data_IF_219725837477
#
_entry.id   IF_219725837477
#
_cell.length_a   1.000
_cell.length_b   1.000
_cell.length_c   1.000
_cell.angle_alpha   90.00
_cell.angle_beta   90.00
_cell.angle_gamma   90.00
#
_symmetry.space_group_name_H-M   'P 1'
#
loop_
_entity.id
_entity.type
_entity.pdbx_description
1 polymer ?
#
# COMPACT_ATOMS: atom_id res chain seq x y z
N UNK A 1 -8.75 10.95 10.05
CA UNK A 1 -8.05 12.10 9.28
C UNK A 1 -8.24 11.13 7.50
N UNK A 2 -7.81 11.80 6.23
CA UNK A 2 -7.88 10.81 4.85
C UNK A 2 -6.65 11.20 4.40
N UNK A 3 -6.14 10.55 3.47
CA UNK A 3 -4.84 11.15 3.16
C UNK A 3 -5.37 11.68 1.28
N UNK A 4 -5.48 12.70 1.04
CA UNK A 4 -5.49 13.26 -0.45
C UNK A 4 -4.47 12.63 -1.30
N UNK A 5 -4.96 11.80 -2.13
CA UNK A 5 -4.43 11.44 -2.75
C UNK A 5 -4.77 11.24 -4.50
N UNK A 6 -4.21 11.88 -5.48
CA UNK A 6 -4.56 11.94 -6.97
C UNK A 6 -5.42 10.73 -7.29
N UNK A 7 -6.44 10.33 -7.98
CA UNK A 7 -7.20 9.43 -8.61
C UNK A 7 -6.55 8.40 -9.62
N UNK A 8 -5.19 8.94 -10.15
CA UNK A 8 -4.31 7.76 -10.90
C UNK A 8 -3.36 6.93 -9.94
N UNK A 9 -3.11 7.45 -8.67
CA UNK A 9 -2.66 6.66 -7.37
C UNK A 9 -3.64 5.93 -7.00
N UNK A 10 -4.73 6.37 -6.33
CA UNK A 10 -5.69 5.58 -5.61
C UNK A 10 -6.29 4.21 -6.86
N UNK A 11 -6.06 4.55 -8.23
CA UNK A 11 -6.52 3.29 -9.01
C UNK A 11 -5.63 2.28 -9.38
N UNK A 12 -4.20 3.18 -9.36
CA UNK A 12 -2.75 2.08 -9.31
C UNK A 12 -2.92 1.41 -8.29
N UNK A 13 -3.29 2.06 -6.63
CA UNK A 13 -2.97 1.73 -5.86
C UNK A 13 -3.92 0.06 -5.93
N UNK A 14 -5.48 -0.13 -6.32
CA UNK A 14 -6.11 -0.94 -6.01
C UNK A 14 -5.61 -1.82 -7.42
N UNK A 15 -5.03 -1.67 -8.56
CA UNK A 15 -4.99 -2.94 -9.34
C UNK A 15 -3.35 -3.17 -8.64
N UNK A 16 -2.66 -3.18 -7.73
CA UNK A 16 -1.60 -3.28 -6.79
C UNK A 16 -2.40 -4.91 -6.02
N UNK A 17 -3.98 -3.94 -5.16
CA UNK A 17 -3.98 -5.04 -4.43
C UNK A 17 -4.83 -6.15 -4.78
N UNK A 18 -5.35 -5.77 -5.92
CA UNK A 18 -5.70 -6.84 -6.39
C UNK A 18 -5.17 -8.20 -7.02
N UNK A 19 -3.79 -7.76 -7.75
CA UNK A 19 -2.80 -8.57 -7.61
C UNK A 19 -2.19 -9.44 -6.74
N UNK A 20 -2.13 -8.52 -5.35
CA UNK A 20 -1.63 -9.44 -4.10
C UNK A 20 -2.36 -10.37 -3.51
N UNK A 21 -3.68 -9.79 -4.01
CA UNK A 21 -5.04 -10.60 -3.59
C UNK A 21 -4.82 -12.51 -4.69
N UNK A 22 -4.82 -12.10 -5.74
CA UNK A 22 -4.17 -13.19 -6.84
C UNK A 22 -3.21 -13.73 -6.50
N UNK A 23 -1.82 -13.19 -6.42
CA UNK A 23 -0.80 -13.92 -5.45
C UNK A 23 -1.06 -14.44 -4.19
N UNK A 24 -2.31 -14.32 -3.54
CA UNK A 24 -2.62 -14.34 -2.50
C UNK A 24 -1.46 -14.41 -1.22
N UNK A 25 -0.73 -13.00 -1.57
CA UNK A 25 -0.44 -12.20 -0.33
C UNK A 25 -1.18 -11.66 0.79
N UNK A 26 -2.30 -11.61 0.58
CA UNK A 26 -3.10 -11.27 1.52
C UNK A 26 -4.21 -12.62 2.14
N UNK A 27 -3.69 -13.61 2.26
CA UNK A 27 -3.99 -14.54 2.79
C UNK A 27 -3.13 -14.37 4.63
N UNK A 28 -3.99 -14.31 4.97
CA UNK A 28 -3.47 -14.53 6.77
C UNK A 28 -3.16 -13.26 7.23
N UNK A 29 -2.94 -12.06 6.79
CA UNK A 29 -2.32 -10.56 6.72
C UNK A 29 -3.71 -9.72 7.12
N UNK A 30 -3.37 -8.24 7.84
CA UNK A 30 -4.17 -7.74 8.00
C UNK A 30 -4.52 -6.69 6.36
N UNK A 31 -5.50 -6.38 6.19
CA UNK A 31 -6.21 -5.98 5.26
C UNK A 31 -5.35 -4.34 4.92
N UNK A 32 -5.56 -3.32 6.32
CA UNK A 32 -5.02 -2.64 6.50
C UNK A 32 -3.55 -2.11 5.71
N UNK A 33 -2.55 -3.42 6.40
CA UNK A 33 -1.44 -3.13 6.49
C UNK A 33 -1.01 -3.88 4.92
N UNK A 34 -1.67 -4.30 3.95
CA UNK A 34 -1.62 -4.82 2.81
C UNK A 34 -1.91 -3.23 1.83
N UNK A 35 -3.37 -2.61 1.96
CA UNK A 35 -3.63 -1.56 1.31
C UNK A 35 -2.82 -0.50 2.04
N UNK A 36 -1.94 -0.07 2.87
CA UNK A 36 -1.23 0.80 3.11
C UNK A 36 0.01 0.68 2.48
N UNK A 37 0.46 -0.63 1.91
CA UNK A 37 1.55 -0.79 1.06
C UNK A 37 1.54 -0.65 -0.30
N UNK A 38 -0.09 -0.92 -0.86
CA UNK A 38 -0.33 -0.50 -2.62
C UNK A 38 -0.26 0.73 -2.55
N UNK A 39 -1.16 1.48 -1.60
CA UNK A 39 -0.88 3.04 -1.85
C UNK A 39 0.80 3.51 -1.47
N UNK A 40 0.96 2.84 -1.08
CA UNK A 40 3.13 3.70 -0.87
C UNK A 40 3.35 3.09 -2.46
N UNK A 41 3.28 1.97 -2.79
CA UNK A 41 4.14 1.44 -3.80
C UNK A 41 3.31 2.08 -4.93
N UNK A 42 1.96 2.59 -4.90
CA UNK A 42 1.37 2.78 -6.22
C UNK A 42 2.00 4.72 -6.28
N UNK A 43 2.05 5.30 -4.76
CA UNK A 43 2.70 6.87 -5.05
C UNK A 43 3.99 6.80 -5.76
N UNK A 44 4.85 5.69 -5.31
CA UNK A 44 6.13 5.91 -5.56
C UNK A 44 6.50 6.01 -7.22
N UNK A 45 5.05 4.70 -8.07
CA UNK A 45 5.12 4.40 -9.19
C UNK A 45 4.55 5.27 -9.55
N UNK A 46 3.82 6.32 -9.45
CA UNK A 46 3.10 7.92 -9.91
C UNK A 46 3.96 8.78 -10.05
N UNK A 47 5.10 8.62 -9.01
CA UNK A 47 6.36 9.70 -8.70
C UNK A 47 5.56 11.01 -8.02
N UNK A 48 5.06 10.35 -6.90
CA UNK A 48 4.59 11.02 -5.44
C UNK A 48 4.90 10.55 -4.23
N UNK A 49 6.00 11.65 -4.08
CA UNK A 49 6.19 11.44 -2.72
C UNK A 49 4.95 11.72 -1.63
N UNK A 50 4.74 10.34 -0.89
CA UNK A 50 4.11 10.26 0.40
C UNK A 50 5.08 9.62 1.18
N UNK A 51 5.26 9.94 2.70
CA UNK A 51 5.85 9.56 3.47
C UNK A 51 5.24 8.04 4.18
N UNK A 52 5.80 7.09 4.18
CA UNK A 52 5.45 6.19 4.95
C UNK A 52 4.85 5.79 6.23
N UNK A 53 5.27 6.88 7.30
CA UNK A 53 4.92 7.26 8.50
C UNK A 53 3.19 7.73 8.36
N UNK A 54 2.72 8.84 7.57
CA UNK A 54 1.47 8.90 7.24
C UNK A 54 0.75 8.14 6.78
N UNK A 55 0.95 7.61 5.93
CA UNK A 55 0.12 6.20 5.52
C UNK A 55 -0.32 5.24 5.96
N UNK A 56 1.30 5.11 7.31
CA UNK A 56 0.91 4.34 8.60
C UNK A 56 -0.08 4.61 9.46
N UNK A 57 -0.22 5.96 9.83
CA UNK A 57 -0.60 6.51 10.76
C UNK A 57 -2.57 6.25 10.25
N UNK A 58 -2.47 7.02 8.88
CA UNK A 58 -4.02 6.73 8.60
C UNK A 58 -4.29 5.53 8.53
N UNK A 59 -3.78 4.68 8.08
CA UNK A 59 -4.12 3.00 7.91
C UNK A 59 -4.12 1.91 9.23
N UNK A 60 -3.71 3.23 10.44
CA UNK A 60 -3.54 2.01 11.94
C UNK A 60 -2.48 1.03 11.86
N UNK A 61 -1.32 1.25 11.30
CA UNK A 61 -0.16 0.22 11.01
C UNK A 61 1.14 1.07 11.61
N UNK A 62 2.07 0.35 11.87
CA UNK A 62 3.52 0.72 11.87
C UNK A 62 3.97 0.37 10.14
N UNK A 63 4.92 2.19 10.07
CA UNK A 63 5.73 1.83 9.14
C UNK A 63 6.76 0.61 8.76
N UNK A 64 6.63 -0.21 9.88
CA UNK A 64 7.67 -1.15 9.49
C UNK A 64 6.54 -2.60 8.78
N UNK A 65 5.53 -2.69 9.16
CA UNK A 65 4.63 -3.62 8.47
C UNK A 65 4.35 -2.88 7.48
N UNK A 66 3.62 -1.73 6.41
CA UNK A 66 3.79 -0.86 6.07
C UNK A 66 5.24 -1.53 4.50
N UNK A 67 5.71 -1.48 5.05
CA UNK A 67 7.59 -1.68 4.56
C UNK A 67 7.81 -3.16 4.50
N UNK A 68 7.38 -4.06 5.17
CA UNK A 68 7.39 -5.22 4.83
C UNK A 68 6.72 -5.81 3.75
N UNK A 69 5.00 -5.66 3.77
CA UNK A 69 4.35 -5.55 2.82
C UNK A 69 4.46 -5.06 1.51
N UNK A 70 5.18 -4.00 1.56
CA UNK A 70 5.53 -3.87 0.14
C UNK A 70 6.71 -4.37 -0.49
N UNK A 71 7.52 -4.36 0.21
CA UNK A 71 9.07 -5.88 0.09
C UNK A 71 8.27 -7.06 -0.90
N UNK A 72 7.60 -7.39 0.04
CA UNK A 72 6.55 -8.70 -0.86
C UNK A 72 5.66 -8.44 -2.06
N UNK A 73 5.50 -7.33 -1.79
CA UNK A 73 4.30 -6.40 -3.68
C UNK A 73 5.80 -6.32 -4.50
N UNK A 74 6.95 -6.17 -4.38
CA UNK A 74 7.69 -5.83 -5.50
C UNK A 74 8.35 -7.26 -5.49
N UNK A 75 8.48 -8.67 -4.92
CA UNK A 75 8.78 -9.66 -5.13
C UNK A 75 7.79 -10.77 -6.10
N UNK A 76 6.54 -9.87 -6.42
CA UNK A 76 5.78 -10.42 -7.38
C UNK A 76 5.94 -10.87 -8.58
#
# INVERSE_FOLDING_TARGET
TELEVPERVRRRALEFAQKATDAGITVGRRPAGVAAACLYLAAERCGLSLSQREIADVAGVSPTTLRSRRDELLEM
#
